data_IF_752668564708
#
_entry.id   IF_752668564708
#
_cell.length_a   1.000
_cell.length_b   1.000
_cell.length_c   1.000
_cell.angle_alpha   90.00
_cell.angle_beta   90.00
_cell.angle_gamma   90.00
#
_symmetry.space_group_name_H-M   'P 1'
#
loop_
_entity.id
_entity.type
_entity.pdbx_description
1 polymer ?
#
# COMPACT_ATOMS: atom_id res chain seq x y z
N UNK A 1 -11.70 15.17 -14.48
CA UNK A 1 -10.92 14.94 -13.25
C UNK A 1 -10.83 13.71 -12.65
N UNK A 2 -9.50 13.73 -12.21
CA UNK A 2 -8.19 12.59 -12.59
C UNK A 2 -8.43 11.62 -11.01
N UNK A 3 -8.04 10.68 -11.26
CA UNK A 3 -7.75 10.06 -9.74
C UNK A 3 -6.57 10.22 -9.20
N UNK A 4 -6.00 9.77 -8.54
CA UNK A 4 -4.61 9.79 -7.86
C UNK A 4 -4.70 7.66 -8.16
N UNK A 5 -3.67 7.33 -8.73
CA UNK A 5 -3.47 6.06 -8.80
C UNK A 5 -2.26 5.88 -7.58
N UNK A 6 -2.21 4.89 -6.65
CA UNK A 6 -1.67 4.53 -5.37
C UNK A 6 -1.23 3.42 -5.60
N UNK A 7 0.43 2.84 -5.29
CA UNK A 7 0.95 1.78 -5.38
C UNK A 7 1.27 1.69 -3.39
N UNK A 8 0.96 0.59 -2.74
CA UNK A 8 1.29 0.16 -1.69
C UNK A 8 2.40 -0.58 -1.79
N UNK A 9 3.49 -0.39 -0.65
CA UNK A 9 4.47 -1.07 -0.51
C UNK A 9 4.34 -1.19 1.34
N UNK A 10 4.14 -2.97 1.42
CA UNK A 10 3.86 -3.38 2.77
C UNK A 10 2.44 -3.76 2.76
N UNK A 11 1.81 -4.34 2.72
CA UNK A 11 -0.11 -4.59 2.41
C UNK A 11 -0.04 -5.21 4.37
N UNK A 12 0.13 -4.51 5.34
CA UNK A 12 0.22 -4.57 6.58
C UNK A 12 -1.51 -3.64 6.93
N UNK A 13 -1.37 -3.84 8.42
CA UNK A 13 -2.51 -2.82 9.06
C UNK A 13 -3.05 -1.96 8.39
N UNK A 14 -2.10 -1.20 8.50
CA UNK A 14 -2.11 0.40 7.87
C UNK A 14 -2.26 0.21 6.48
N UNK A 15 -2.07 -0.70 5.57
CA UNK A 15 -3.00 -0.51 4.50
C UNK A 15 -4.64 -0.94 4.68
N UNK A 16 -4.57 -1.69 5.48
CA UNK A 16 -6.01 -2.39 5.11
C UNK A 16 -6.87 -1.26 6.22
N UNK A 17 -6.77 -0.83 6.73
CA UNK A 17 -7.05 0.73 7.16
C UNK A 17 -7.37 1.59 6.07
N UNK A 18 -6.31 2.23 5.54
CA UNK A 18 -6.88 3.15 4.30
C UNK A 18 -7.23 2.38 3.34
N UNK A 19 -7.15 0.58 2.30
CA UNK A 19 -8.38 0.72 1.52
C UNK A 19 -9.48 0.53 2.23
N UNK A 20 -9.91 0.27 3.66
CA UNK A 20 -11.16 0.19 3.99
C UNK A 20 -11.59 1.74 4.45
N UNK A 21 -11.00 2.38 4.84
CA UNK A 21 -11.27 3.82 4.45
C UNK A 21 -11.89 4.81 3.33
N UNK A 22 -10.64 4.79 2.33
CA UNK A 22 -11.28 5.06 1.40
C UNK A 22 -12.31 4.07 0.87
N UNK A 23 -13.07 2.89 1.27
CA UNK A 23 -14.40 2.36 0.41
C UNK A 23 -15.17 3.17 1.78
N UNK A 24 -14.76 3.34 2.79
CA UNK A 24 -15.53 3.29 3.63
C UNK A 24 -16.39 5.39 3.23
N UNK A 25 -15.94 5.74 2.74
CA UNK A 25 -15.83 7.58 2.57
C UNK A 25 -15.89 7.58 1.18
N UNK A 26 -16.02 6.53 0.56
CA UNK A 26 -16.35 6.82 -0.99
C UNK A 26 -17.57 7.66 -1.31
N UNK A 27 -18.44 7.75 -0.47
CA UNK A 27 -19.71 8.69 -0.75
C UNK A 27 -19.75 9.76 0.09
N UNK A 28 -19.18 9.96 0.74
CA UNK A 28 -18.77 11.14 2.00
C UNK A 28 -19.17 12.57 1.34
N UNK A 29 -20.41 13.16 1.48
CA UNK A 29 -20.12 15.00 0.83
C UNK A 29 -19.11 15.28 1.26
N UNK A 30 -18.73 16.20 -0.21
CA UNK A 30 -17.72 17.02 0.14
C UNK A 30 -17.50 17.94 1.46
N UNK A 31 -18.49 18.48 1.68
CA UNK A 31 -18.87 19.32 2.90
C UNK A 31 -18.46 19.21 3.84
N UNK A 32 -18.76 17.72 4.20
CA UNK A 32 -19.00 16.59 5.46
C UNK A 32 -17.97 16.94 6.42
N UNK A 33 -17.45 16.92 7.53
CA UNK A 33 -16.48 16.76 8.80
C UNK A 33 -15.99 15.89 8.98
N UNK A 34 -14.76 14.42 8.26
CA UNK A 34 -14.79 13.23 8.54
C UNK A 34 -13.67 13.37 9.73
N UNK A 35 -13.70 12.84 10.64
CA UNK A 35 -12.60 12.29 12.03
C UNK A 35 -11.21 12.10 11.15
N UNK A 36 -10.01 12.29 11.31
CA UNK A 36 -8.97 12.30 10.84
C UNK A 36 -8.61 12.54 9.16
N UNK A 37 -9.03 13.26 8.39
CA UNK A 37 -9.35 13.91 7.19
C UNK A 37 -9.28 15.28 7.78
N UNK A 38 -8.54 16.16 6.78
CA UNK A 38 -8.59 17.94 6.57
C UNK A 38 -9.76 17.92 5.84
N UNK A 39 -9.97 17.41 4.97
CA UNK A 39 -11.45 17.54 3.89
C UNK A 39 -11.48 16.37 3.01
N UNK A 40 -12.87 15.75 2.63
CA UNK A 40 -13.41 15.17 2.22
C UNK A 40 -12.61 15.17 0.66
N UNK A 41 -12.55 16.83 0.23
CA UNK A 41 -12.36 17.13 -1.45
C UNK A 41 -10.73 17.45 -0.58
N UNK A 42 -9.77 17.22 -1.02
CA UNK A 42 -8.41 17.54 -1.08
C UNK A 42 -7.72 18.41 -2.15
N UNK A 43 -8.15 19.54 -2.58
CA UNK A 43 -7.49 20.13 -3.81
C UNK A 43 -8.61 20.09 -4.76
N UNK A 44 -8.47 19.22 -5.95
CA UNK A 44 -9.28 19.13 -6.61
C UNK A 44 -9.86 17.23 -6.14
N UNK A 45 -9.12 16.75 -5.61
CA UNK A 45 -9.76 14.90 -5.23
C UNK A 45 -10.31 14.64 -4.00
N UNK A 46 -11.56 14.09 -4.23
CA UNK A 46 -12.35 13.48 -3.36
C UNK A 46 -11.53 12.14 -2.76
N UNK A 47 -11.93 11.73 -1.77
CA UNK A 47 -11.73 10.47 -0.91
C UNK A 47 -11.93 9.72 -2.25
N UNK A 48 -12.76 8.89 -2.61
CA UNK A 48 -12.94 7.99 -3.49
C UNK A 48 -12.23 8.04 -5.18
N UNK A 49 -11.36 9.80 -5.41
CA UNK A 49 -10.66 9.33 -6.49
C UNK A 49 -9.25 8.45 -6.24
N UNK A 50 -8.93 8.27 -4.80
CA UNK A 50 -7.70 7.40 -4.76
C UNK A 50 -8.28 5.92 -4.92
N UNK A 51 -7.54 5.57 -6.24
CA UNK A 51 -7.41 4.24 -6.99
C UNK A 51 -6.21 3.61 -6.81
N UNK A 52 -6.09 2.22 -5.58
CA UNK A 52 -5.20 1.60 -5.32
C UNK A 52 -4.76 0.40 -7.10
N UNK A 53 -3.41 1.22 -7.56
CA UNK A 53 -3.43 -0.03 -8.65
C UNK A 53 -1.99 -0.67 -9.16
N UNK A 54 -1.18 -1.07 -7.57
CA UNK A 54 -0.48 -1.79 -7.32
C UNK A 54 -0.10 -2.32 -5.87
N UNK A 55 0.57 -2.93 -5.72
CA UNK A 55 0.68 -3.69 -4.28
C UNK A 55 1.83 -4.42 -4.36
N UNK A 56 2.63 -4.08 -3.41
CA UNK A 56 3.55 -5.07 -2.89
C UNK A 56 3.63 -5.44 -1.86
N UNK A 57 4.39 -6.98 -1.16
CA UNK A 57 4.40 -7.43 0.27
C UNK A 57 5.67 -9.04 -0.19
N UNK A 58 6.23 -9.14 0.90
CA UNK A 58 6.96 -10.26 0.74
C UNK A 58 6.39 -11.95 1.39
N UNK A 59 5.45 -11.48 2.35
CA UNK A 59 4.36 -12.69 3.07
C UNK A 59 4.19 -13.68 1.94
N UNK A 60 3.61 -14.93 2.18
CA UNK A 60 3.49 -15.67 1.03
C UNK A 60 2.05 -15.94 1.25
N UNK A 61 1.56 -15.76 2.45
CA UNK A 61 -0.45 -15.26 2.51
C UNK A 61 -0.47 -14.09 2.15
N UNK A 62 -0.15 -13.25 1.39
CA UNK A 62 -0.82 -12.07 0.45
C UNK A 62 0.17 -11.72 -0.90
N UNK A 63 1.25 -12.50 -1.27
CA UNK A 63 1.82 -12.33 -1.99
C UNK A 63 1.07 -13.23 -3.18
N UNK A 64 0.37 -12.95 -4.25
CA UNK A 64 -0.65 -13.80 -5.30
C UNK A 64 -1.83 -13.87 -5.45
N UNK A 65 -2.17 -12.59 -4.11
CA UNK A 65 -3.69 -12.65 -3.82
C UNK A 65 -4.36 -11.29 -4.35
N UNK A 66 -5.67 -11.37 -4.54
CA UNK A 66 -6.12 -10.01 -4.52
C UNK A 66 -5.82 -9.01 -3.32
N UNK A 67 -5.33 -7.59 -3.63
CA UNK A 67 -5.58 -6.68 -2.50
C UNK A 67 -7.12 -6.71 -1.33
N UNK A 68 -8.10 -6.77 -2.05
CA UNK A 68 -9.37 -6.82 -0.97
C UNK A 68 -8.36 -8.36 -0.27
N UNK A 69 -8.69 -8.87 -0.20
CA UNK A 69 -8.11 -10.58 0.06
C UNK A 69 -6.76 -10.31 1.49
N UNK A 70 -6.22 -9.73 0.79
CA UNK A 70 -4.21 -9.56 1.40
C UNK A 70 -4.81 -8.25 2.69
N UNK A 71 -5.58 -7.06 2.50
CA UNK A 71 -5.64 -6.47 3.51
C UNK A 71 -6.52 -7.26 5.21
N UNK A 72 -7.23 -8.21 4.98
CA UNK A 72 -7.42 -9.06 5.66
C UNK A 72 -6.69 -10.36 6.19
N UNK A 73 -5.54 -10.55 5.38
CA UNK A 73 -4.90 -11.87 5.69
C UNK A 73 -3.43 -12.28 6.35
N UNK A 74 -2.89 -13.10 6.88
CA UNK A 74 -1.85 -13.16 7.71
C UNK A 74 -1.88 -12.79 9.23
N UNK A 75 -1.51 -12.18 9.83
CA UNK A 75 -1.18 -11.52 11.21
C UNK A 75 -1.90 -10.09 10.93
N UNK A 76 -2.57 -9.47 9.98
CA UNK A 76 -3.44 -8.25 10.27
C UNK A 76 -4.63 -8.96 10.84
N UNK A 77 -4.75 -7.62 11.40
CA UNK A 77 -5.90 -7.80 12.54
C UNK A 77 -6.22 -6.07 13.04
N UNK A 78 -6.08 -5.59 12.80
CA UNK A 78 -7.01 -4.51 12.52
C UNK A 78 -8.34 -4.24 12.45
N UNK A 79 -9.23 -3.38 13.29
CA UNK A 79 -11.08 -3.26 13.02
C UNK A 79 -11.53 -3.44 12.12
N UNK A 80 -12.62 -4.03 11.26
CA UNK A 80 -13.25 -3.91 9.83
C UNK A 80 -14.13 -2.96 9.91
N UNK A 81 -13.43 -1.93 8.96
CA UNK A 81 -14.46 -0.59 9.07
C UNK A 81 -15.97 -1.18 7.96
N UNK A 82 -15.48 -1.50 7.01
CA UNK A 82 -16.48 -2.16 5.21
C UNK A 82 -15.58 -3.25 4.99
N UNK A 83 -16.73 -3.65 3.95
CA UNK A 83 -16.17 -4.76 3.26
C UNK A 83 -15.95 -4.12 1.68
N UNK A 84 -14.71 -4.72 1.26
CA UNK A 84 -13.82 -4.42 0.29
C UNK A 84 -14.12 -5.12 -0.82
N UNK A 85 -14.64 -4.95 -2.36
CA UNK A 85 -14.36 -5.79 -3.05
C UNK A 85 -13.83 -6.11 -3.95
N UNK A 86 -13.50 -7.70 -3.98
CA UNK A 86 -12.47 -7.32 -5.71
C UNK A 86 -11.45 -6.61 -6.27
N UNK A 87 -10.39 -6.14 -5.89
CA UNK A 87 -9.66 -4.93 -6.68
C UNK A 87 -9.19 -5.01 -8.13
N UNK A 88 -9.32 -6.29 -8.59
CA UNK A 88 -8.31 -7.16 -9.16
C UNK A 88 -6.83 -6.74 -9.70
N UNK A 89 -6.56 -5.91 -8.30
CA UNK A 89 -4.97 -5.65 -8.25
C UNK A 89 -4.36 -7.02 -7.53
N UNK A 90 -3.61 -7.85 -7.83
CA UNK A 90 -2.70 -8.69 -7.40
C UNK A 90 -1.53 -8.31 -6.97
N UNK A 91 -1.13 -8.20 -5.30
CA UNK A 91 -0.39 -8.49 -4.66
C UNK A 91 1.35 -9.00 -5.72
N UNK A 92 2.23 -8.40 -5.53
CA UNK A 92 3.18 -8.45 -6.19
C UNK A 92 4.63 -9.07 -4.81
N UNK A 93 5.23 -9.61 -5.69
CA UNK A 93 6.06 -9.98 -4.97
C UNK A 93 7.36 -8.55 -5.19
N UNK A 94 7.55 -8.45 -4.09
CA UNK A 94 8.11 -6.99 -3.92
C UNK A 94 9.79 -7.90 -3.19
N UNK A 95 11.08 -6.76 -3.18
CA UNK A 95 12.35 -7.07 -2.81
C UNK A 95 12.47 -6.88 -1.17
N UNK A 96 13.01 -8.13 -0.78
CA UNK A 96 12.68 -7.99 1.05
C UNK A 96 14.01 -7.25 1.83
N UNK A 97 15.12 -7.05 1.45
CA UNK A 97 15.75 -6.50 2.22
C UNK A 97 16.17 -6.74 3.64
N UNK A 98 16.56 -5.86 4.51
CA UNK A 98 16.03 -5.70 5.93
C UNK A 98 14.69 -5.20 6.05
N UNK A 99 13.04 -5.50 5.33
CA UNK A 99 12.03 -5.72 5.27
C UNK A 99 11.51 -6.52 6.37
N UNK A 100 11.99 -8.01 6.92
CA UNK A 100 11.56 -9.00 7.98
C UNK A 100 13.03 -9.11 8.87
N UNK A 101 12.88 -8.49 9.96
CA UNK A 101 13.26 -8.77 11.56
C UNK A 101 13.35 -9.97 11.71
N UNK A 102 14.22 -10.41 12.92
CA UNK A 102 13.95 -11.81 13.23
C UNK A 102 12.84 -12.13 13.71
N UNK A 103 12.11 -11.43 14.83
CA UNK A 103 10.46 -12.41 14.93
C UNK A 103 9.43 -12.25 13.84
N UNK A 104 9.67 -11.05 13.25
CA UNK A 104 8.68 -11.46 11.55
C UNK A 104 9.04 -12.32 10.95
N UNK A 105 10.26 -13.15 11.10
CA UNK A 105 10.57 -14.60 10.23
C UNK A 105 9.81 -15.56 10.92
N UNK A 106 10.05 -15.44 12.47
CA UNK A 106 8.93 -16.42 13.48
C UNK A 106 7.66 -16.73 13.07
N UNK A 107 6.89 -15.49 12.89
CA UNK A 107 5.23 -15.63 12.36
C UNK A 107 5.24 -15.44 11.03
N UNK A 108 5.76 -15.02 9.98
CA UNK A 108 5.39 -14.98 8.74
C UNK A 108 5.78 -15.95 7.56
N UNK A 109 5.72 -17.08 6.63
CA UNK A 109 6.53 -17.60 5.79
C UNK A 109 6.48 -16.39 4.71
N UNK A 110 8.00 -16.24 4.23
CA UNK A 110 8.45 -15.26 3.36
C UNK A 110 8.33 -16.32 1.93
N UNK A 111 7.17 -15.05 1.20
CA UNK A 111 6.73 -16.01 -0.20
C UNK A 111 8.17 -16.11 -1.22
N UNK A 112 7.96 -17.60 -1.78
CA UNK A 112 9.15 -18.08 -2.63
C UNK A 112 9.21 -17.89 -4.33
N UNK A 113 8.37 -16.81 -4.28
CA UNK A 113 8.02 -15.82 -5.77
C UNK A 113 9.00 -15.43 -5.67
N UNK A 114 9.51 -15.48 -7.31
CA UNK A 114 10.55 -14.35 -7.52
C UNK A 114 10.36 -13.09 -7.63
N UNK A 115 10.68 -11.53 -6.61
CA UNK A 115 10.98 -10.31 -6.72
C UNK A 115 10.47 -9.75 -8.17
N UNK A 116 9.75 -8.78 -8.24
CA UNK A 116 9.48 -8.07 -9.68
C UNK A 116 10.26 -6.79 -9.89
N UNK A 117 10.63 -6.55 -11.31
CA UNK A 117 11.15 -5.26 -11.11
C UNK A 117 9.98 -3.98 -10.47
N UNK A 118 10.17 -3.41 -9.53
CA UNK A 118 9.44 -2.09 -9.01
C UNK A 118 9.40 -1.38 -9.94
N UNK A 119 10.39 -0.84 -10.49
CA UNK A 119 10.33 0.43 -11.79
C UNK A 119 9.42 0.01 -12.70
N UNK A 120 9.60 -1.27 -13.07
CA UNK A 120 8.78 -1.15 -13.99
C UNK A 120 7.26 -1.54 -13.80
N UNK A 121 6.93 -2.19 -12.95
CA UNK A 121 5.43 -2.73 -12.16
C UNK A 121 5.39 -1.39 -12.07
N UNK A 122 5.49 -0.06 -11.39
CA UNK A 122 4.89 1.26 -11.05
C UNK A 122 4.28 1.77 -12.20
N UNK A 123 5.39 1.75 -13.10
CA UNK A 123 5.32 2.46 -14.80
C UNK A 123 4.28 1.68 -15.67
N UNK A 124 4.20 0.11 -15.30
CA UNK A 124 3.25 -0.47 -16.33
C UNK A 124 1.72 -0.11 -15.64
N UNK A 125 1.81 0.01 -14.36
CA UNK A 125 0.40 0.27 -13.58
C UNK A 125 0.27 1.87 -13.20
N UNK A 126 0.96 2.31 -14.14
CA UNK A 126 0.91 4.01 -13.89
C UNK A 126 0.77 5.24 -13.03
N UNK A 127 1.20 4.68 -11.85
CA UNK A 127 1.42 4.69 -11.04
C UNK A 127 1.68 6.75 -10.07
N UNK A 128 1.01 7.44 -9.56
CA UNK A 128 1.10 8.84 -9.19
C UNK A 128 1.76 8.56 -8.18
N UNK A 129 1.47 7.44 -7.01
CA UNK A 129 1.95 7.65 -5.30
C UNK A 129 2.10 6.28 -5.04
N UNK A 130 3.23 6.29 -4.47
CA UNK A 130 4.25 5.04 -3.76
C UNK A 130 3.94 5.41 -2.37
N UNK A 131 3.13 4.58 -1.49
CA UNK A 131 3.16 4.93 -0.01
C UNK A 131 3.32 3.85 0.71
N UNK A 132 4.76 3.75 1.51
CA UNK A 132 5.41 2.75 1.98
C UNK A 132 5.28 2.56 3.38
N UNK A 133 4.69 1.25 3.64
CA UNK A 133 4.15 1.17 5.20
C UNK A 133 5.11 -0.36 5.53
N UNK A 134 6.07 -0.70 5.23
CA UNK A 134 7.40 -1.04 5.76
C UNK A 134 7.59 -1.06 6.78
N UNK A 135 8.10 -2.62 7.87
CA UNK A 135 8.41 -2.62 9.44
C UNK A 135 9.42 -1.21 9.27
N UNK A 136 9.03 -1.44 11.17
CA UNK A 136 10.28 0.14 11.81
C UNK A 136 11.52 -0.36 11.39
N UNK A 137 12.85 0.42 10.97
CA UNK A 137 13.54 -0.45 10.93
C UNK A 137 14.36 -0.77 9.32
N UNK A 138 13.58 -0.85 8.48
CA UNK A 138 13.61 -1.63 7.29
C UNK A 138 14.65 -0.51 6.25
N UNK A 139 15.40 0.26 6.39
CA UNK A 139 16.32 1.31 5.93
C UNK A 139 16.28 1.16 4.45
N UNK A 140 16.93 -0.09 4.29
CA UNK A 140 17.50 -0.41 2.74
C UNK A 140 16.31 -0.80 1.83
N UNK A 141 15.23 -1.23 2.71
CA UNK A 141 14.39 -1.49 2.12
C UNK A 141 13.20 0.15 1.50
N UNK A 142 13.05 1.11 2.45
CA UNK A 142 12.50 1.39 2.02
C UNK A 142 13.31 2.84 1.47
N UNK A 143 14.82 2.88 1.30
CA UNK A 143 15.55 3.69 0.46
C UNK A 143 15.39 2.90 -0.99
N UNK A 144 15.41 1.79 -0.98
CA UNK A 144 15.16 1.44 -2.65
C UNK A 144 14.18 1.70 -3.20
N UNK A 145 12.53 1.42 -2.35
CA UNK A 145 11.37 1.97 -3.18
C UNK A 145 11.55 2.87 -3.41
N UNK A 146 12.10 4.06 -2.59
CA UNK A 146 12.19 5.83 -2.77
C UNK A 146 13.00 6.10 -3.64
N UNK A 147 14.16 5.39 -4.28
CA UNK A 147 14.58 5.48 -5.30
C UNK A 147 13.55 4.84 -6.64
N UNK A 148 12.94 3.48 -6.32
CA UNK A 148 12.32 3.09 -7.38
C UNK A 148 11.49 4.31 -7.96
N UNK A 149 10.30 4.63 -6.80
CA UNK A 149 9.66 6.10 -6.87
C UNK A 149 10.36 7.03 -8.00
N UNK A 150 11.69 7.58 -7.58
CA UNK A 150 12.04 8.46 -8.58
C UNK A 150 12.48 7.70 -9.96
N UNK A 151 12.71 6.78 -10.01
CA UNK A 151 12.94 6.32 -10.92
C UNK A 151 12.02 5.83 -12.05
N UNK A 152 10.93 5.37 -11.70
CA UNK A 152 9.30 5.48 -12.35
C UNK A 152 8.66 7.09 -11.97
N UNK A 153 9.12 8.44 -11.65
CA UNK A 153 8.65 8.93 -11.58
C UNK A 153 7.07 9.67 -10.78
N UNK A 154 7.22 8.74 -9.85
CA UNK A 154 6.36 8.81 -8.79
C UNK A 154 6.33 9.92 -7.66
N UNK A 155 5.48 10.44 -7.00
CA UNK A 155 5.67 10.96 -5.84
C UNK A 155 5.79 9.67 -4.78
N UNK A 156 6.42 9.94 -3.28
CA UNK A 156 6.48 8.94 -2.81
C UNK A 156 6.09 9.39 -1.33
N UNK A 157 5.07 8.83 -0.49
CA UNK A 157 4.63 9.15 1.23
C UNK A 157 5.74 8.03 2.08
N UNK A 158 6.04 8.27 2.55
CA UNK A 158 7.07 7.93 3.69
C UNK A 158 6.19 7.35 5.35
N UNK A 159 5.86 6.95 5.30
CA UNK A 159 5.24 6.35 6.75
C UNK A 159 5.91 5.50 8.11
N UNK A 160 7.20 5.23 7.79
CA UNK A 160 7.89 4.52 8.51
C UNK A 160 9.27 5.74 9.13
N UNK A 161 9.58 5.56 10.11
CA UNK A 161 10.84 6.47 10.96
C UNK A 161 12.00 6.46 10.08
N UNK A 162 12.30 6.14 8.76
CA UNK A 162 13.96 6.18 8.11
C UNK A 162 13.75 7.21 7.64
N UNK A 163 14.67 8.27 7.64
CA UNK A 163 15.04 9.05 6.90
C UNK A 163 15.04 8.90 5.40
N UNK A 164 14.63 9.34 4.10
CA UNK A 164 14.81 9.38 2.95
C UNK A 164 15.09 10.89 2.07
#
# INVERSE_FOLDING_TARGET
MGSVRVAIVGVGNCASSLVQGVEYYREADPNDRVPGLMHVTFGDYHVSDVKFVAAFDVDAKKVGMDLAEAIVASENNTITLTDVAPTGVTVQRGPTFDGLGTYYREMVEESSAEPVDIVRALRDAEVDVVVSYLPVGSEEADKFYAQAAIDAGCAFVNALPVFI
#
